data_IF_294140893184
#
_entry.id   IF_294140893184
#
_cell.length_a   1.000
_cell.length_b   1.000
_cell.length_c   1.000
_cell.angle_alpha   90.00
_cell.angle_beta   90.00
_cell.angle_gamma   90.00
#
_symmetry.space_group_name_H-M   'P 1'
#
loop_
_entity.id
_entity.type
_entity.pdbx_description
1 polymer ?
#
# COMPACT_ATOMS: atom_id res chain seq x y z
N UNK A 1 13.16 -20.81 -50.06
CA UNK A 1 13.40 -21.43 -48.64
C UNK A 1 12.18 -22.25 -48.73
N UNK A 2 12.55 -23.58 -48.50
CA UNK A 2 11.63 -24.36 -47.53
C UNK A 2 10.60 -24.32 -46.57
N UNK A 3 9.65 -24.91 -46.92
CA UNK A 3 8.61 -24.53 -45.71
C UNK A 3 8.93 -24.71 -44.51
N UNK A 4 9.66 -25.69 -44.12
CA UNK A 4 10.39 -26.22 -42.87
C UNK A 4 11.31 -24.58 -42.26
N UNK A 5 12.08 -24.30 -43.00
CA UNK A 5 13.09 -23.02 -42.48
C UNK A 5 12.25 -21.80 -42.28
N UNK A 6 11.23 -21.94 -42.86
CA UNK A 6 10.42 -20.19 -42.81
C UNK A 6 9.70 -20.42 -41.21
N UNK A 7 8.60 -21.75 -40.80
CA UNK A 7 8.12 -22.04 -39.35
C UNK A 7 9.60 -21.74 -38.61
N UNK A 8 10.90 -22.67 -38.59
CA UNK A 8 11.66 -22.17 -37.41
C UNK A 8 12.37 -21.48 -37.42
N UNK A 9 12.75 -20.55 -38.24
CA UNK A 9 12.76 -18.87 -37.95
C UNK A 9 11.54 -17.84 -37.60
N UNK A 10 10.29 -18.46 -38.11
CA UNK A 10 9.31 -17.84 -36.77
C UNK A 10 9.14 -18.13 -35.35
N UNK A 11 9.44 -19.95 -35.02
CA UNK A 11 9.52 -20.06 -33.48
C UNK A 11 10.95 -19.62 -32.66
N UNK A 12 12.33 -19.00 -34.08
CA UNK A 12 13.16 -19.01 -33.53
C UNK A 12 12.80 -17.43 -32.54
N UNK A 13 11.98 -16.47 -34.18
CA UNK A 13 11.34 -15.25 -33.49
C UNK A 13 10.73 -14.87 -32.59
N UNK A 14 9.88 -16.02 -32.27
CA UNK A 14 9.07 -15.98 -31.03
C UNK A 14 9.23 -15.88 -29.68
N UNK A 15 10.57 -17.00 -29.57
CA UNK A 15 11.62 -17.36 -28.57
C UNK A 15 12.58 -16.41 -28.25
N UNK A 16 13.43 -15.68 -29.39
CA UNK A 16 14.04 -14.41 -28.99
C UNK A 16 13.17 -13.29 -28.63
N UNK A 17 11.94 -13.20 -29.32
CA UNK A 17 11.17 -11.51 -28.95
C UNK A 17 10.94 -12.25 -27.08
N UNK A 18 10.64 -13.53 -27.18
CA UNK A 18 10.11 -13.70 -25.38
C UNK A 18 11.33 -13.77 -24.52
N UNK A 19 12.92 -14.38 -25.02
CA UNK A 19 13.54 -14.58 -24.05
C UNK A 19 14.36 -12.67 -23.91
N UNK A 20 14.40 -11.69 -25.04
CA UNK A 20 14.60 -10.17 -24.60
C UNK A 20 13.52 -9.28 -23.90
N UNK A 21 12.14 -9.74 -23.77
CA UNK A 21 11.19 -9.43 -22.77
C UNK A 21 11.09 -10.03 -21.86
N UNK A 22 11.28 -11.45 -21.62
CA UNK A 22 11.52 -12.04 -19.93
C UNK A 22 12.91 -10.91 -18.96
N UNK A 23 13.78 -10.71 -19.97
CA UNK A 23 14.95 -10.17 -18.82
C UNK A 23 14.62 -8.58 -18.46
N UNK A 24 13.45 -7.89 -19.16
CA UNK A 24 12.81 -6.87 -18.78
C UNK A 24 11.71 -7.41 -17.64
N UNK A 25 11.07 -7.97 -17.55
CA UNK A 25 9.97 -8.61 -16.73
C UNK A 25 10.65 -9.01 -15.60
N UNK A 26 11.65 -9.61 -15.66
CA UNK A 26 11.90 -10.49 -14.40
C UNK A 26 12.45 -9.99 -13.24
N UNK A 27 12.05 -8.64 -13.14
CA UNK A 27 12.32 -8.13 -11.84
C UNK A 27 11.62 -7.59 -11.17
N UNK A 28 10.10 -7.99 -11.71
CA UNK A 28 8.80 -8.10 -11.53
C UNK A 28 7.88 -9.09 -10.96
N UNK A 29 8.40 -10.32 -11.95
CA UNK A 29 7.64 -11.55 -11.65
C UNK A 29 7.42 -12.04 -10.43
N UNK A 30 6.13 -12.32 -10.40
CA UNK A 30 5.47 -13.21 -9.35
C UNK A 30 5.80 -12.16 -7.83
N UNK A 31 5.91 -11.07 -7.57
CA UNK A 31 5.86 -9.78 -6.62
C UNK A 31 4.18 -9.91 -6.06
N UNK A 32 3.89 -9.92 -4.54
CA UNK A 32 2.77 -10.40 -4.11
C UNK A 32 2.25 -9.21 -3.97
N UNK A 33 0.80 -8.97 -3.90
CA UNK A 33 0.32 -7.67 -3.39
C UNK A 33 -0.02 -7.99 -2.36
N UNK A 34 -0.18 -6.82 -1.54
CA UNK A 34 -0.18 -6.34 -0.08
C UNK A 34 -0.95 -5.44 0.33
N UNK A 35 -1.56 -5.27 1.86
CA UNK A 35 -1.95 -4.26 2.32
C UNK A 35 -1.68 -4.56 3.84
N UNK A 36 -1.00 -3.82 4.60
CA UNK A 36 -0.72 -3.38 6.20
C UNK A 36 -0.86 -2.32 6.70
N UNK A 37 -1.92 -2.49 7.64
CA UNK A 37 -1.94 -1.30 8.51
C UNK A 37 -2.07 -1.20 9.86
N UNK A 38 -1.05 -0.61 10.50
CA UNK A 38 -0.33 -1.01 11.86
C UNK A 38 -0.12 -0.10 12.84
N UNK A 39 -0.05 0.15 13.74
CA UNK A 39 0.52 1.21 14.98
C UNK A 39 1.74 0.68 15.26
N UNK A 40 2.50 1.50 15.52
CA UNK A 40 4.10 1.73 16.05
C UNK A 40 4.50 2.90 16.93
N UNK A 41 5.22 2.37 17.88
CA UNK A 41 6.01 3.45 18.66
C UNK A 41 7.23 3.47 18.93
N UNK A 42 7.80 4.08 18.74
CA UNK A 42 9.65 3.89 18.61
C UNK A 42 10.30 4.92 19.93
N UNK A 43 10.75 4.22 20.92
CA UNK A 43 11.21 5.06 22.28
C UNK A 43 11.85 3.90 22.95
N UNK A 44 12.28 4.34 24.33
CA UNK A 44 12.99 3.64 24.62
C UNK A 44 12.01 2.83 26.19
N UNK A 45 11.11 3.55 26.22
CA UNK A 45 9.58 3.15 27.01
C UNK A 45 8.80 3.30 25.84
N UNK A 46 8.14 2.21 25.97
CA UNK A 46 6.78 2.53 25.29
C UNK A 46 5.75 3.02 26.24
N UNK A 47 4.45 3.48 25.05
CA UNK A 47 3.49 3.81 26.03
C UNK A 47 3.04 3.05 26.17
N UNK A 48 2.61 3.24 27.68
CA UNK A 48 1.55 2.42 28.28
C UNK A 48 0.15 3.29 28.53
N UNK A 49 -0.87 2.53 29.12
CA UNK A 49 -2.15 2.19 28.94
C UNK A 49 -3.06 3.42 28.09
N UNK A 50 -2.73 2.77 26.65
CA UNK A 50 -2.71 3.38 25.11
C UNK A 50 -3.97 3.43 24.74
N UNK A 51 -4.59 4.19 24.75
CA UNK A 51 -6.10 4.37 23.82
C UNK A 51 -5.90 5.56 22.70
N UNK A 52 -6.06 4.14 21.43
CA UNK A 52 -6.19 5.37 20.27
C UNK A 52 -7.35 5.62 19.33
N UNK A 53 -7.80 6.42 19.12
CA UNK A 53 -8.86 6.68 17.80
C UNK A 53 -8.34 7.00 16.94
N UNK A 54 -8.13 6.12 15.95
CA UNK A 54 -7.52 6.48 14.16
C UNK A 54 -8.47 5.90 13.41
N UNK A 55 -7.90 6.68 11.95
CA UNK A 55 -8.73 5.90 10.62
C UNK A 55 -9.18 4.88 10.59
N UNK A 56 -10.17 4.28 9.93
CA UNK A 56 -10.01 2.71 9.11
C UNK A 56 -9.32 2.78 7.95
N UNK A 57 -8.80 1.48 7.71
CA UNK A 57 -8.40 1.59 6.29
C UNK A 57 -9.71 1.08 5.34
N UNK A 58 -9.81 1.66 4.17
CA UNK A 58 -10.51 1.55 3.30
C UNK A 58 -10.26 1.09 2.22
N UNK A 59 -10.85 0.30 1.71
CA UNK A 59 -10.73 -0.21 0.07
C UNK A 59 -11.79 0.03 -0.62
N UNK A 60 -11.66 0.63 -1.55
CA UNK A 60 -12.59 1.00 -3.02
C UNK A 60 -13.97 2.19 -2.10
N UNK A 61 -13.77 2.80 -0.62
CA UNK A 61 -14.63 2.97 -0.03
C UNK A 61 -15.51 2.76 0.91
N UNK A 62 -15.01 0.46 1.02
CA UNK A 62 -15.64 -0.12 1.80
C UNK A 62 -14.39 0.14 2.74
N UNK A 63 -15.01 -0.10 4.30
CA UNK A 63 -13.94 -0.30 5.54
C UNK A 63 -13.16 -1.90 5.30
N UNK A 64 -11.87 -1.80 5.74
CA UNK A 64 -11.43 -2.85 5.48
C UNK A 64 -11.56 -4.02 6.43
N UNK A 65 -11.60 -5.40 6.60
CA UNK A 65 -11.79 -6.32 7.67
C UNK A 65 -10.56 -6.20 8.98
N UNK A 66 -11.18 -5.40 10.12
CA UNK A 66 -10.24 -5.79 11.04
C UNK A 66 -9.98 -6.79 11.79
N UNK A 67 -8.63 -7.23 11.78
CA UNK A 67 -8.39 -8.60 12.19
C UNK A 67 -7.85 -7.88 14.09
N UNK A 68 -8.77 -8.78 14.88
CA UNK A 68 -8.12 -8.27 15.96
C UNK A 68 -7.10 -9.18 16.62
N UNK A 69 -5.73 -8.55 16.46
CA UNK A 69 -4.63 -9.51 17.34
C UNK A 69 -4.68 -9.45 18.74
N UNK A 70 -3.91 -10.34 19.06
CA UNK A 70 -3.93 -10.77 20.46
C UNK A 70 -3.18 -9.72 21.09
N UNK A 71 -2.71 -8.44 21.13
CA UNK A 71 -2.25 -7.42 21.94
C UNK A 71 -3.22 -6.20 21.57
N UNK A 72 -4.20 -6.00 22.44
CA UNK A 72 -5.21 -5.74 22.86
C UNK A 72 -6.41 -5.58 21.97
N UNK A 73 -7.42 -4.49 22.28
CA UNK A 73 -8.84 -4.95 21.77
C UNK A 73 -9.40 -3.67 20.70
N UNK A 74 -8.96 -3.84 19.43
CA UNK A 74 -9.46 -3.24 18.50
C UNK A 74 -11.09 -3.41 17.97
N UNK A 75 -11.75 -2.32 18.10
CA UNK A 75 -13.05 -2.21 17.97
C UNK A 75 -13.48 -1.02 17.19
N UNK A 76 -14.85 -1.18 16.20
CA UNK A 76 -15.04 0.00 15.31
C UNK A 76 -15.93 1.04 16.09
N UNK A 77 -15.75 2.52 16.14
CA UNK A 77 -16.64 3.69 17.51
C UNK A 77 -17.14 4.77 16.08
N UNK A 78 -18.34 4.98 16.19
CA UNK A 78 -18.84 5.85 15.41
C UNK A 78 -18.31 7.37 16.22
N UNK A 79 -17.75 7.87 15.52
CA UNK A 79 -17.19 9.58 15.96
C UNK A 79 -17.59 11.13 15.01
N UNK A 80 -17.54 12.21 15.59
CA UNK A 80 -18.37 13.09 14.84
C UNK A 80 -17.11 13.41 13.09
N UNK A 81 -16.00 12.36 13.10
CA UNK A 81 -15.79 12.18 11.58
C UNK A 81 -16.43 11.07 11.26
N UNK A 82 -17.06 10.19 11.79
CA UNK A 82 -17.72 8.64 11.01
C UNK A 82 -17.11 7.92 11.49
N UNK A 83 -16.98 6.52 11.42
CA UNK A 83 -16.39 5.45 11.66
C UNK A 83 -14.88 5.38 11.37
N UNK A 84 -14.35 5.13 13.16
CA UNK A 84 -12.90 4.86 13.32
C UNK A 84 -12.65 3.59 14.06
N UNK A 85 -11.55 3.66 14.34
CA UNK A 85 -11.02 2.03 14.91
C UNK A 85 -10.65 2.86 15.94
N UNK A 86 -11.00 2.57 17.62
CA UNK A 86 -10.86 2.48 18.63
C UNK A 86 -9.61 1.36 19.04
N UNK A 87 -8.81 1.40 19.40
CA UNK A 87 -7.76 0.65 19.90
C UNK A 87 -7.49 0.78 21.30
N UNK A 88 -7.78 -0.47 22.49
CA UNK A 88 -7.12 -0.22 24.32
C UNK A 88 -5.93 -1.13 23.95
N UNK A 89 -4.76 -0.79 24.38
CA UNK A 89 -3.96 -1.53 24.66
C UNK A 89 -2.80 -1.61 26.00
N UNK A 90 -2.27 -2.23 26.69
CA UNK A 90 -1.79 -1.72 28.03
C UNK A 90 -0.36 -1.36 27.36
N UNK A 91 0.37 -1.92 26.27
CA UNK A 91 1.44 -1.50 26.08
C UNK A 91 1.66 -1.19 24.49
N UNK A 92 2.34 -0.11 23.44
CA UNK A 92 2.00 -0.49 22.40
C UNK A 92 3.53 -0.14 21.66
N UNK A 93 4.04 -1.42 21.37
CA UNK A 93 5.34 -1.43 20.50
C UNK A 93 4.93 -1.26 19.64
N UNK A 94 4.38 -2.32 18.54
CA UNK A 94 3.80 -2.68 17.53
C UNK A 94 2.33 -3.79 17.32
N UNK A 95 1.17 -2.86 16.59
CA UNK A 95 0.22 -3.64 16.65
C UNK A 95 -0.08 -3.27 14.93
N UNK A 96 -0.25 -4.67 14.60
CA UNK A 96 -1.46 -4.38 13.17
C UNK A 96 -2.04 -4.92 13.44
N UNK A 97 -3.47 -4.15 12.67
CA UNK A 97 -4.56 -3.79 12.70
C UNK A 97 -5.58 -5.15 11.59
N UNK A 98 -4.57 -4.66 10.05
CA UNK A 98 -5.12 -5.79 9.46
C UNK A 98 -3.83 -5.99 8.33
N UNK A 99 -3.92 -6.94 8.10
CA UNK A 99 -2.69 -7.36 6.75
C UNK A 99 -3.75 -8.38 5.98
N UNK A 100 -3.24 -8.18 4.39
CA UNK A 100 -3.73 -8.80 3.86
C UNK A 100 -2.78 -9.15 2.47
N UNK A 101 -2.52 -9.98 1.90
CA UNK A 101 -1.40 -10.44 1.37
C UNK A 101 -1.66 -11.56 -0.01
N UNK A 102 -1.38 -11.04 -1.33
CA UNK A 102 -1.81 -12.23 -2.18
C UNK A 102 -0.74 -12.25 -3.07
N UNK A 103 -0.56 -13.53 -3.58
CA UNK A 103 0.16 -14.04 -4.72
C UNK A 103 -0.79 -14.11 -6.15
N UNK A 104 -2.14 -14.10 -5.82
CA UNK A 104 -2.78 -14.27 -7.12
C UNK A 104 -3.51 -12.73 -7.72
N UNK A 105 -3.52 -11.81 -6.63
CA UNK A 105 -4.16 -10.56 -6.89
C UNK A 105 -3.44 -9.56 -7.45
N UNK A 106 -3.33 -8.25 -8.12
CA UNK A 106 -2.36 -7.31 -8.14
C UNK A 106 -3.35 -6.63 -7.83
N UNK A 107 -2.62 -4.95 -6.64
CA UNK A 107 -3.64 -3.96 -6.31
C UNK A 107 -3.00 -2.58 -7.29
N UNK A 108 -3.95 -2.24 -8.27
CA UNK A 108 -3.68 -1.10 -8.69
C UNK A 108 -3.85 0.37 -7.65
N UNK A 109 -2.98 0.30 -7.18
CA UNK A 109 -2.46 1.81 -6.05
C UNK A 109 -2.66 2.96 -6.56
N UNK A 110 -3.26 3.41 -8.19
CA UNK A 110 -3.55 4.67 -8.50
C UNK A 110 -5.15 4.28 -8.99
N UNK A 111 -5.83 3.24 -9.51
CA UNK A 111 -6.98 3.31 -9.52
C UNK A 111 -7.74 2.46 -8.35
N UNK A 112 -7.17 1.73 -7.36
CA UNK A 112 -7.88 1.51 -6.27
C UNK A 112 -7.66 2.55 -5.30
N UNK A 113 -8.61 2.98 -4.76
CA UNK A 113 -8.86 3.76 -3.51
C UNK A 113 -8.71 3.02 -2.29
N UNK A 114 -7.14 2.32 -2.12
CA UNK A 114 -6.78 2.28 -0.62
C UNK A 114 -6.13 2.89 0.00
N UNK A 115 -6.59 3.34 0.97
CA UNK A 115 -6.61 4.43 2.00
C UNK A 115 -6.83 4.47 3.31
N UNK A 116 -6.72 5.63 4.02
CA UNK A 116 -7.32 5.71 5.29
C UNK A 116 -8.43 6.86 5.02
N UNK A 117 -9.18 6.30 6.46
CA UNK A 117 -10.85 7.22 6.22
C UNK A 117 -10.92 7.23 7.54
N UNK A 118 -11.07 8.73 7.58
CA UNK A 118 -11.31 9.94 7.17
C UNK A 118 -9.96 10.67 7.16
N UNK A 119 -10.07 11.32 5.81
CA UNK A 119 -8.60 12.26 5.00
C UNK A 119 -9.50 13.22 5.38
N UNK A 120 -9.06 14.78 6.32
CA UNK A 120 -9.78 15.31 6.24
C UNK A 120 -9.12 16.77 4.99
N UNK A 121 -7.84 16.60 5.31
CA UNK A 121 -7.30 17.42 3.99
C UNK A 121 -6.19 16.67 3.12
N UNK A 122 -5.89 16.69 1.86
CA UNK A 122 -4.94 16.00 0.89
C UNK A 122 -4.27 17.09 0.19
N UNK A 123 -3.40 17.26 0.38
CA UNK A 123 -2.07 18.26 -0.75
C UNK A 123 -1.33 17.78 -1.26
N UNK A 124 -0.96 17.73 -2.73
CA UNK A 124 0.00 17.20 -3.28
C UNK A 124 0.93 18.35 -3.46
N UNK A 125 2.45 18.24 -2.43
CA UNK A 125 3.58 18.33 -2.22
C UNK A 125 4.53 18.37 -3.21
N UNK A 126 4.54 16.98 -3.76
CA UNK A 126 5.49 17.24 -5.27
C UNK A 126 5.24 15.98 -6.10
N UNK A 127 5.28 16.02 -7.20
CA UNK A 127 5.15 14.72 -8.23
C UNK A 127 6.31 15.27 -9.03
N UNK A 128 7.09 13.76 -9.62
CA UNK A 128 8.38 13.06 -10.32
C UNK A 128 7.73 12.47 -11.00
N UNK A 129 8.14 12.35 -12.78
CA UNK A 129 7.15 11.76 -13.11
C UNK A 129 8.53 11.80 -14.56
N UNK A 130 8.85 10.78 -14.98
CA UNK A 130 10.17 10.40 -15.72
C UNK A 130 9.86 8.75 -16.83
N UNK A 131 10.85 8.34 -17.30
CA UNK A 131 10.44 7.38 -18.65
C UNK A 131 10.39 6.27 -17.64
N UNK A 132 11.02 5.92 -16.47
CA UNK A 132 11.09 5.03 -15.91
C UNK A 132 10.08 4.90 -14.14
N UNK A 133 10.25 5.73 -13.74
CA UNK A 133 8.94 5.71 -12.71
C UNK A 133 8.15 7.01 -12.43
N UNK A 134 7.28 7.19 -11.78
CA UNK A 134 6.33 8.07 -10.85
C UNK A 134 6.19 7.90 -9.39
N UNK A 135 6.73 9.38 -9.11
CA UNK A 135 6.50 9.51 -7.29
C UNK A 135 5.58 10.61 -7.32
N UNK A 136 5.17 10.64 -6.29
CA UNK A 136 3.87 11.43 -5.50
C UNK A 136 4.06 12.00 -3.87
N UNK A 137 4.38 12.79 -3.77
CA UNK A 137 4.33 13.24 -1.99
C UNK A 137 3.10 14.05 -1.96
N UNK A 138 2.07 13.87 -0.31
CA UNK A 138 0.96 14.03 -0.80
C UNK A 138 1.16 14.56 1.05
N UNK A 139 0.95 16.07 1.56
CA UNK A 139 0.73 15.97 3.08
C UNK A 139 -1.07 15.45 3.09
N UNK A 140 -1.08 15.11 4.29
CA UNK A 140 -2.33 14.55 4.95
C UNK A 140 -2.68 15.09 6.20
N UNK A 141 -4.28 15.93 6.18
CA UNK A 141 -4.66 15.74 7.90
C UNK A 141 -5.62 14.83 8.27
N UNK A 142 -5.52 13.70 9.05
CA UNK A 142 -6.26 13.12 9.60
C UNK A 142 -6.61 13.29 11.48
N UNK A 143 -8.15 13.49 11.50
CA UNK A 143 -8.20 13.20 13.33
C UNK A 143 -7.68 12.11 13.75
N UNK A 144 -7.19 12.41 14.64
CA UNK A 144 -7.14 11.26 15.70
C UNK A 144 -7.43 11.39 17.31
N UNK A 145 -7.68 10.31 18.06
CA UNK A 145 -7.54 11.06 19.34
C UNK A 145 -6.35 9.76 20.08
N UNK A 146 -5.76 10.49 21.18
CA UNK A 146 -4.96 9.62 21.75
C UNK A 146 -4.40 9.36 23.15
N UNK A 147 -4.69 8.82 23.82
CA UNK A 147 -4.21 9.07 25.60
C UNK A 147 -3.45 7.68 26.00
N UNK A 148 -2.42 8.12 26.59
CA UNK A 148 -1.20 6.85 27.00
C UNK A 148 -0.32 7.78 27.84
N UNK A 149 0.24 6.84 28.75
CA UNK A 149 0.60 7.03 30.10
C UNK A 149 2.64 7.06 29.07
N UNK A 150 3.59 7.96 29.68
CA UNK A 150 4.77 8.40 29.16
C UNK A 150 4.84 9.28 28.43
N UNK A 151 5.75 9.55 27.56
CA UNK A 151 6.19 10.02 26.64
C UNK A 151 7.01 9.59 25.35
N UNK A 152 6.21 9.20 24.57
CA UNK A 152 6.23 8.45 23.24
C UNK A 152 5.45 9.17 21.96
N UNK A 153 6.33 8.70 20.44
CA UNK A 153 5.42 9.52 19.85
C UNK A 153 4.75 7.92 18.63
N UNK A 154 3.67 8.01 18.23
CA UNK A 154 2.97 6.67 18.13
C UNK A 154 2.82 7.26 16.80
N UNK A 155 2.93 6.11 15.49
CA UNK A 155 2.96 6.38 14.50
C UNK A 155 1.61 5.20 13.58
N UNK A 156 0.78 5.85 13.24
CA UNK A 156 -0.06 5.07 12.41
C UNK A 156 0.10 5.19 10.80
N UNK A 157 0.21 3.52 10.60
CA UNK A 157 0.84 3.24 9.58
C UNK A 157 0.15 2.47 8.09
N UNK A 158 -0.86 3.15 6.85
CA UNK A 158 -0.68 2.22 6.02
C UNK A 158 0.25 1.73 4.74
N UNK A 159 0.62 0.66 4.56
CA UNK A 159 1.52 0.68 3.33
C UNK A 159 0.67 -0.62 2.66
N UNK A 160 1.19 -0.03 1.18
CA UNK A 160 0.35 -0.78 0.26
C UNK A 160 1.16 -1.08 -0.87
N UNK A 161 1.73 -2.52 -1.35
CA UNK A 161 2.11 -2.98 -2.51
C UNK A 161 1.09 -3.57 -3.38
N UNK A 162 1.93 -3.34 -5.02
CA UNK A 162 0.74 -3.53 -5.60
C UNK A 162 1.03 -5.05 -6.41
N UNK A 163 1.59 -5.63 -5.86
CA UNK A 163 1.83 -6.95 -6.93
C UNK A 163 2.35 -6.93 -8.04
N UNK A 164 2.71 -7.50 -8.62
CA UNK A 164 3.08 -7.97 -10.02
C UNK A 164 3.38 -9.43 -10.29
N UNK A 165 2.45 -9.76 -11.23
CA UNK A 165 2.53 -11.09 -11.50
C UNK A 165 2.29 -11.04 -13.18
N UNK A 166 3.44 -11.28 -13.73
CA UNK A 166 4.18 -11.92 -15.71
C UNK A 166 3.58 -13.28 -15.19
N UNK A 167 2.85 -13.77 -16.06
CA UNK A 167 3.04 -15.08 -16.95
C UNK A 167 4.44 -15.13 -17.83
N UNK A 168 4.75 -16.63 -17.59
CA UNK A 168 6.30 -16.09 -18.53
C UNK A 168 5.93 -16.98 -19.97
N UNK A 169 4.15 -17.08 -20.11
CA UNK A 169 4.57 -17.12 -21.47
C UNK A 169 3.26 -15.78 -22.43
N UNK A 170 2.97 -15.11 -21.97
CA UNK A 170 2.26 -14.15 -22.69
C UNK A 170 2.74 -12.79 -23.01
N UNK A 171 3.57 -12.95 -24.52
CA UNK A 171 3.69 -12.43 -25.03
C UNK A 171 2.89 -11.40 -25.69
N UNK A 172 1.66 -12.15 -26.39
CA UNK A 172 0.63 -11.48 -26.90
C UNK A 172 -0.41 -10.94 -26.43
N UNK A 173 -0.80 -11.23 -25.48
CA UNK A 173 -2.10 -10.23 -24.86
C UNK A 173 -1.57 -10.44 -23.19
N UNK A 174 -1.33 -9.11 -22.97
CA UNK A 174 -1.46 -8.55 -21.31
C UNK A 174 -2.81 -8.98 -20.96
N UNK A 175 -3.30 -9.88 -20.52
CA UNK A 175 -4.58 -9.73 -19.69
C UNK A 175 -4.46 -9.21 -18.53
N UNK A 176 -5.36 -8.13 -18.07
CA UNK A 176 -5.57 -7.23 -17.26
C UNK A 176 -5.12 -6.99 -16.37
N UNK A 177 -4.42 -7.78 -15.62
CA UNK A 177 -4.01 -8.54 -14.15
C UNK A 177 -2.92 -7.43 -13.60
N UNK A 178 -1.96 -6.71 -14.83
CA UNK A 178 -1.12 -6.03 -14.09
C UNK A 178 -1.45 -4.31 -14.10
N UNK A 179 -1.07 -3.71 -12.77
CA UNK A 179 -1.58 -2.57 -12.71
C UNK A 179 -0.98 -2.01 -13.45
N UNK A 180 -1.50 -0.58 -14.05
CA UNK A 180 -1.05 0.11 -15.15
C UNK A 180 -1.57 1.49 -14.73
N UNK A 181 -0.31 2.56 -15.61
CA UNK A 181 -0.82 3.70 -15.74
C UNK A 181 -0.27 4.24 -16.97
N UNK A 182 -1.39 4.90 -17.29
CA UNK A 182 -1.61 5.01 -19.09
C UNK A 182 -1.64 3.69 -19.62
N UNK A 183 -0.43 3.37 -20.47
CA UNK A 183 -0.33 2.44 -21.29
C UNK A 183 0.90 1.79 -20.32
N UNK A 184 1.69 1.93 -19.73
CA UNK A 184 2.35 1.20 -18.88
C UNK A 184 2.71 0.37 -18.00
N UNK A 185 2.55 -1.31 -17.88
CA UNK A 185 2.42 -1.58 -16.61
C UNK A 185 3.61 -1.43 -15.69
N UNK A 186 3.23 -1.75 -14.20
CA UNK A 186 4.06 -1.02 -13.10
C UNK A 186 4.12 -2.23 -11.78
N UNK A 187 5.41 -1.60 -11.19
CA UNK A 187 5.21 -2.28 -9.60
C UNK A 187 5.75 -0.99 -8.78
N UNK A 188 5.04 -1.10 -7.70
CA UNK A 188 4.82 0.10 -7.10
C UNK A 188 4.34 -0.22 -5.49
N UNK A 189 4.53 0.92 -4.68
CA UNK A 189 4.19 1.21 -3.16
C UNK A 189 3.56 2.63 -3.04
N UNK A 190 2.02 2.16 -1.92
CA UNK A 190 1.52 3.38 -1.31
C UNK A 190 2.00 3.52 0.24
N UNK A 191 2.55 4.18 0.78
CA UNK A 191 2.50 4.50 1.89
C UNK A 191 2.13 5.55 2.92
N UNK A 192 1.19 5.74 3.27
CA UNK A 192 0.96 6.90 4.43
C UNK A 192 1.54 6.64 5.95
N UNK A 193 1.96 7.82 6.50
CA UNK A 193 2.35 7.57 7.84
C UNK A 193 1.57 8.82 8.26
N UNK A 194 1.08 8.75 9.64
CA UNK A 194 0.67 9.66 10.19
C UNK A 194 1.18 10.01 11.84
N UNK A 195 1.57 11.13 12.25
CA UNK A 195 2.56 10.87 13.69
C UNK A 195 1.60 11.55 14.83
N UNK A 196 1.41 10.86 15.60
CA UNK A 196 0.72 11.50 16.76
C UNK A 196 1.38 11.65 17.77
N UNK A 197 1.59 12.88 18.55
CA UNK A 197 2.10 13.73 19.39
C UNK A 197 2.19 13.95 20.77
N UNK A 198 0.85 14.62 20.56
CA UNK A 198 -0.37 14.99 22.00
C UNK A 198 -0.95 14.33 22.11
N UNK A 199 -1.37 14.05 23.61
CA UNK A 199 -2.93 13.32 24.09
C UNK A 199 -3.72 14.32 23.68
N UNK A 200 -5.25 13.64 23.70
CA UNK A 200 -6.62 14.10 23.44
C UNK A 200 -6.93 14.17 21.54
N UNK A 201 -7.87 14.97 21.56
CA UNK A 201 -8.24 14.96 20.24
C UNK A 201 -7.36 15.88 19.24
N UNK A 202 -6.79 15.65 18.09
CA UNK A 202 -5.65 16.62 17.61
C UNK A 202 -6.13 16.19 15.78
N UNK A 203 -5.57 17.31 14.99
CA UNK A 203 -5.52 17.08 13.47
C UNK A 203 -4.12 16.69 13.51
N UNK A 204 -3.83 15.56 12.94
CA UNK A 204 -2.37 14.80 13.18
C UNK A 204 -1.89 15.34 11.45
N UNK A 205 -1.00 15.49 11.25
CA UNK A 205 0.14 15.67 9.94
C UNK A 205 0.83 14.47 9.50
N UNK A 206 0.10 14.09 8.36
CA UNK A 206 0.98 12.90 8.19
C UNK A 206 1.36 13.18 6.65
N UNK A 207 2.36 12.23 6.02
CA UNK A 207 2.77 12.11 4.46
C UNK A 207 2.27 10.54 4.14
N UNK A 208 1.18 11.33 2.34
CA UNK A 208 1.42 9.96 1.98
C UNK A 208 2.33 9.98 0.58
N UNK A 209 2.75 8.53 0.55
CA UNK A 209 4.21 8.99 -0.57
C UNK A 209 3.20 7.30 -1.63
N UNK A 210 3.63 8.20 -2.78
CA UNK A 210 3.20 6.76 -3.71
C UNK A 210 4.49 7.01 -4.82
N UNK A 211 4.95 5.24 -5.34
CA UNK A 211 6.20 5.46 -5.66
C UNK A 211 6.06 4.37 -6.62
N UNK A 212 5.72 4.22 -8.16
CA UNK A 212 5.68 3.34 -8.87
C UNK A 212 7.28 2.90 -10.04
N UNK A 213 7.58 1.83 -10.28
CA UNK A 213 9.03 1.89 -11.54
C UNK A 213 7.98 1.09 -12.59
N UNK A 214 7.53 1.42 -13.71
CA UNK A 214 7.26 0.68 -14.73
C UNK A 214 8.02 0.18 -15.37
N UNK A 215 7.70 -1.14 -15.77
CA UNK A 215 8.50 -2.10 -16.77
C UNK A 215 8.59 -1.30 -18.01
N UNK A 216 9.77 -1.02 -18.35
CA UNK A 216 10.47 -0.79 -19.20
C UNK A 216 10.51 -1.86 -20.51
#
# INVERSE_FOLDING_TARGET
>A
MRRKNVILVIFFLIFFIGFEFSDMTLAFINLPSSYTYYVTSFDKKLPKNVTLIIPTCSLNGDIAEIKPLREGNISLLDTQYGKMIKIEAEEVGHITITSFISSEKTIDIINENITLSPILERELLSKTENKKELSMVYRVKIPVYAEFEGNSTIYVTLHVESGFKALPFFFTFTIPWEPRYGWKPYAGHKYLEVKITKKGWQLAEGEERVRLIFAV
#
